data_IF_759225401770
#
_entry.id   IF_759225401770
#
_cell.length_a   1.000
_cell.length_b   1.000
_cell.length_c   1.000
_cell.angle_alpha   90.00
_cell.angle_beta   90.00
_cell.angle_gamma   90.00
#
_symmetry.space_group_name_H-M   'P 1'
#
loop_
_entity.id
_entity.type
_entity.pdbx_description
1 polymer ?
#
# COMPACT_ATOMS: atom_id res chain seq x y z
N UNK A 1 12.14 -16.45 -13.17
CA UNK A 1 12.36 -16.85 -11.62
C UNK A 1 11.73 -15.70 -11.32
N UNK A 2 12.92 -14.34 -11.75
CA UNK A 2 12.66 -12.78 -11.06
C UNK A 2 10.76 -12.24 -10.66
N UNK A 3 9.87 -12.89 -12.05
CA UNK A 3 8.63 -12.04 -12.03
C UNK A 3 8.05 -12.98 -10.93
N UNK A 4 8.16 -14.41 -10.46
CA UNK A 4 7.00 -15.12 -9.91
C UNK A 4 7.88 -14.17 -8.34
N UNK A 5 8.54 -14.16 -8.31
CA UNK A 5 9.09 -13.83 -6.78
C UNK A 5 8.41 -11.66 -6.48
N UNK A 6 8.66 -11.48 -7.98
CA UNK A 6 7.32 -9.78 -7.71
C UNK A 6 6.06 -10.29 -7.55
N UNK A 7 5.26 -11.01 -8.13
CA UNK A 7 4.26 -11.66 -8.17
C UNK A 7 4.01 -11.87 -6.46
N UNK A 8 4.71 -12.75 -5.92
CA UNK A 8 4.82 -13.25 -4.69
C UNK A 8 4.44 -12.15 -3.67
N UNK A 9 5.79 -10.95 -4.08
CA UNK A 9 5.97 -9.72 -3.22
C UNK A 9 4.66 -9.05 -3.15
N UNK A 10 4.27 -8.53 -4.37
CA UNK A 10 2.87 -8.09 -4.71
C UNK A 10 1.95 -8.71 -4.28
N UNK A 11 1.68 -9.80 -4.33
CA UNK A 11 0.13 -10.73 -3.64
C UNK A 11 0.37 -10.25 -1.86
N UNK A 12 1.60 -10.38 -1.00
CA UNK A 12 2.03 -10.12 0.35
C UNK A 12 1.99 -8.53 0.33
N UNK A 13 1.91 -7.43 -0.23
CA UNK A 13 1.47 -6.46 -0.49
C UNK A 13 0.03 -5.84 -0.42
N UNK A 14 -0.32 -6.68 -1.03
CA UNK A 14 -2.09 -6.92 -1.26
C UNK A 14 -2.63 -7.26 -0.10
N UNK A 15 -2.16 -8.08 0.53
CA UNK A 15 -2.57 -8.99 1.91
C UNK A 15 -2.49 -8.27 2.82
N UNK A 16 -1.15 -7.34 2.94
CA UNK A 16 -0.79 -6.01 4.10
C UNK A 16 -1.51 -4.82 3.87
N UNK A 17 -1.81 -4.54 2.60
CA UNK A 17 -2.79 -3.33 2.66
C UNK A 17 -4.37 -4.08 3.09
N UNK A 18 -4.73 -5.14 2.75
CA UNK A 18 -6.14 -5.35 3.49
C UNK A 18 -6.27 -5.54 4.90
N UNK A 19 -4.36 -6.24 5.39
CA UNK A 19 -4.96 -6.03 7.12
C UNK A 19 -4.16 -4.64 7.91
N UNK A 20 -3.91 -3.70 6.59
CA UNK A 20 -3.25 -2.19 7.99
C UNK A 20 -4.88 -1.75 7.60
N UNK A 21 -5.74 -1.60 6.31
CA UNK A 21 -6.94 -1.18 6.10
C UNK A 21 -7.93 -1.55 7.13
N UNK A 22 -7.83 -2.86 7.64
CA UNK A 22 -8.69 -3.89 8.04
C UNK A 22 -8.42 -2.86 9.85
N UNK A 23 -7.46 -3.05 9.88
CA UNK A 23 -7.52 -2.41 11.32
C UNK A 23 -7.24 -0.98 11.74
N UNK A 24 -7.54 -0.52 10.44
CA UNK A 24 -8.03 1.17 10.71
C UNK A 24 -9.38 0.84 10.73
N UNK A 25 -10.34 0.17 9.82
CA UNK A 25 -11.73 -0.17 10.25
C UNK A 25 -12.12 -0.61 12.02
N UNK A 26 -11.23 -1.72 13.01
CA UNK A 26 -11.49 -1.86 14.14
C UNK A 26 -10.96 -1.75 15.06
N UNK A 27 -9.62 -0.50 14.99
CA UNK A 27 -8.49 -0.37 15.92
C UNK A 27 -7.96 0.72 15.22
N UNK A 28 -8.89 1.91 14.89
CA UNK A 28 -8.48 2.92 14.31
C UNK A 28 -7.26 3.76 14.85
N UNK A 29 -6.96 4.01 16.34
CA UNK A 29 -6.50 4.47 17.46
C UNK A 29 -4.66 4.05 17.19
N UNK A 30 -4.72 2.53 17.55
CA UNK A 30 -3.75 2.02 17.18
C UNK A 30 -2.99 2.16 15.78
N UNK A 31 -4.20 1.56 15.10
CA UNK A 31 -3.26 1.94 13.44
C UNK A 31 -2.98 3.24 12.99
N UNK A 32 -3.63 4.27 13.56
CA UNK A 32 -3.10 5.47 13.36
C UNK A 32 -1.61 5.90 13.71
N UNK A 33 -1.39 5.66 15.25
CA UNK A 33 -0.75 5.81 16.09
C UNK A 33 0.94 4.69 15.19
N UNK A 34 0.45 3.71 14.49
CA UNK A 34 1.69 2.76 14.02
C UNK A 34 1.84 3.28 12.67
N UNK A 35 0.82 3.80 11.83
CA UNK A 35 1.09 4.84 10.84
C UNK A 35 2.16 5.85 10.76
N UNK A 36 1.91 6.60 11.79
CA UNK A 36 2.83 7.61 12.23
C UNK A 36 2.08 8.99 12.29
N UNK A 37 0.62 9.03 12.97
CA UNK A 37 0.10 10.19 13.09
C UNK A 37 -0.42 10.29 14.44
N UNK A 38 -0.74 11.00 14.87
CA UNK A 38 -1.38 11.32 16.48
C UNK A 38 -2.29 12.55 16.03
N UNK A 39 -3.48 12.18 16.52
CA UNK A 39 -4.42 13.48 15.90
C UNK A 39 -5.78 13.08 17.33
N UNK A 40 -6.44 13.81 17.73
CA UNK A 40 -7.56 13.86 18.97
C UNK A 40 -8.96 13.58 17.97
N UNK A 41 -8.96 12.21 18.27
CA UNK A 41 -9.95 11.95 17.43
C UNK A 41 -11.63 12.85 18.14
N UNK A 42 -11.39 12.67 19.36
CA UNK A 42 -13.10 13.19 19.77
C UNK A 42 -13.88 11.89 19.63
N UNK A 43 -13.83 10.77 19.83
CA UNK A 43 -14.55 9.49 19.46
C UNK A 43 -15.19 9.78 18.08
N UNK A 44 -14.73 10.51 16.95
CA UNK A 44 -14.87 10.61 15.45
C UNK A 44 -13.87 10.01 14.91
N UNK A 45 -14.47 8.45 14.30
CA UNK A 45 -13.12 7.80 13.60
C UNK A 45 -13.27 7.78 12.02
N UNK A 46 -14.61 8.60 11.24
CA UNK A 46 -15.05 8.90 10.09
C UNK A 46 -13.83 8.84 8.64
N UNK A 47 -12.53 9.74 9.29
CA UNK A 47 -11.57 9.82 8.23
C UNK A 47 -11.04 8.32 8.45
N UNK A 48 -10.56 7.80 9.58
CA UNK A 48 -9.67 6.73 9.81
C UNK A 48 -10.86 5.33 8.99
N UNK A 49 -12.46 5.31 9.27
CA UNK A 49 -13.27 4.23 8.40
C UNK A 49 -12.93 4.62 6.89
N UNK A 50 -13.13 6.01 6.15
CA UNK A 50 -12.85 6.26 4.95
C UNK A 50 -11.68 5.99 4.56
N UNK A 51 -10.74 5.95 5.42
CA UNK A 51 -9.00 5.63 4.77
C UNK A 51 -9.25 4.15 5.03
N UNK A 52 -9.29 3.78 5.88
CA UNK A 52 -9.23 1.78 6.12
C UNK A 52 -10.12 1.12 5.02
N UNK A 53 -10.90 1.39 4.02
CA UNK A 53 -11.83 1.12 3.27
C UNK A 53 -11.51 1.32 1.66
N UNK A 54 -10.58 2.32 1.80
CA UNK A 54 -9.76 2.35 0.70
C UNK A 54 -8.34 1.35 0.59
N UNK A 55 -7.97 1.15 1.95
CA UNK A 55 -6.67 0.45 1.97
C UNK A 55 -7.17 -1.05 1.60
N UNK A 56 -8.51 -1.68 2.19
CA UNK A 56 -9.04 -2.96 1.61
C UNK A 56 -9.05 -3.29 0.40
N UNK A 57 -10.01 -2.24 -0.41
CA UNK A 57 -10.28 -1.80 -1.25
C UNK A 57 -9.15 -2.16 -2.16
N UNK A 58 -7.66 -1.15 -2.06
CA UNK A 58 -6.12 -1.48 -2.76
C UNK A 58 -5.56 -2.80 -2.59
N UNK A 59 -5.84 -3.46 -1.86
CA UNK A 59 -5.44 -4.56 -1.28
C UNK A 59 -6.18 -5.80 -2.24
N UNK A 60 -6.81 -5.78 -2.53
CA UNK A 60 -8.08 -6.96 -3.09
C UNK A 60 -8.30 -6.51 -4.42
N UNK A 61 -7.46 -5.02 -4.75
CA UNK A 61 -7.48 -5.02 -6.27
C UNK A 61 -6.33 -5.59 -6.54
N UNK A 62 -5.02 -5.59 -5.96
CA UNK A 62 -3.88 -6.06 -6.22
C UNK A 62 -4.28 -7.33 -6.23
N UNK A 63 -4.72 -8.23 -4.84
CA UNK A 63 -4.91 -9.29 -5.03
C UNK A 63 -5.71 -10.18 -5.91
N UNK A 64 -6.92 -9.55 -6.09
CA UNK A 64 -7.49 -10.02 -7.37
C UNK A 64 -6.50 -9.87 -8.98
N UNK A 65 -6.32 -9.24 -9.27
CA UNK A 65 -5.27 -8.87 -10.60
C UNK A 65 -4.56 -9.85 -10.52
N UNK A 66 -3.69 -10.35 -9.28
CA UNK A 66 -2.80 -11.65 -9.34
C UNK A 66 -3.83 -12.56 -9.49
N UNK A 67 -4.87 -13.17 -8.93
CA UNK A 67 -5.50 -14.32 -8.79
C UNK A 67 -6.62 -14.76 -10.40
N UNK A 68 -6.65 -13.61 -10.99
CA UNK A 68 -6.94 -13.62 -12.62
C UNK A 68 -6.05 -13.24 -13.31
N UNK A 69 -4.75 -13.52 -12.76
CA UNK A 69 -3.46 -13.66 -13.66
C UNK A 69 -3.31 -12.34 -14.67
N UNK A 70 -3.70 -10.99 -14.27
CA UNK A 70 -3.72 -9.73 -15.10
C UNK A 70 -2.31 -8.90 -14.74
N UNK A 71 -1.46 -9.34 -15.74
CA UNK A 71 0.28 -9.32 -14.49
C UNK A 71 0.59 -7.51 -15.53
N UNK A 72 -0.45 -7.40 -16.58
CA UNK A 72 0.26 -6.03 -17.27
C UNK A 72 -0.53 -4.37 -16.03
N UNK A 73 -1.84 -5.34 -15.83
CA UNK A 73 -2.97 -4.67 -14.75
C UNK A 73 -2.66 -4.21 -13.61
N UNK A 74 -1.70 -5.53 -13.45
CA UNK A 74 -1.39 -5.70 -11.84
C UNK A 74 -0.08 -4.26 -11.99
N UNK A 75 0.92 -4.66 -12.51
CA UNK A 75 2.36 -3.53 -13.02
C UNK A 75 1.40 -2.10 -13.54
N UNK A 76 1.01 -1.58 -13.96
CA UNK A 76 0.07 -0.27 -14.44
C UNK A 76 -0.27 0.25 -12.74
N UNK A 77 -1.37 -0.63 -11.61
CA UNK A 77 -1.42 -0.65 -11.00
C UNK A 77 -1.01 -0.26 -9.42
N UNK A 78 0.08 -1.04 -9.43
CA UNK A 78 1.62 -1.23 -8.65
C UNK A 78 2.29 0.35 -9.13
N UNK A 79 2.55 0.99 -10.12
CA UNK A 79 3.53 2.24 -10.47
C UNK A 79 2.39 3.23 -10.22
N UNK A 80 1.43 3.71 -10.63
CA UNK A 80 0.40 4.36 -10.49
C UNK A 80 0.23 4.35 -8.95
N UNK A 81 -0.24 3.28 -8.22
CA UNK A 81 -0.19 2.99 -6.97
C UNK A 81 0.88 3.93 -5.70
N UNK A 82 2.58 3.84 -6.60
CA UNK A 82 2.95 4.08 -5.94
C UNK A 82 2.96 5.94 -5.11
N UNK A 83 2.25 6.71 -5.89
CA UNK A 83 1.85 8.24 -5.61
C UNK A 83 1.28 7.91 -3.75
N UNK A 84 0.88 7.08 -3.56
CA UNK A 84 -0.38 6.71 -2.34
C UNK A 84 1.05 6.71 -0.85
N UNK A 85 2.08 5.65 -1.17
CA UNK A 85 2.82 5.80 -0.21
C UNK A 85 3.74 6.86 -0.53
N UNK A 86 4.08 7.60 -1.16
CA UNK A 86 4.85 8.70 -1.49
C UNK A 86 4.06 9.89 -0.83
N UNK A 87 2.87 10.34 -0.82
CA UNK A 87 1.67 11.25 -0.14
C UNK A 87 2.33 10.75 1.08
N UNK A 88 1.92 9.58 1.66
CA UNK A 88 1.43 9.01 3.23
C UNK A 88 2.50 9.37 3.56
N UNK A 89 3.78 8.93 3.17
CA UNK A 89 5.49 9.48 3.87
C UNK A 89 5.59 11.47 3.58
N UNK A 90 5.25 11.66 3.02
CA UNK A 90 5.29 13.49 3.10
C UNK A 90 4.33 13.79 4.60
N UNK A 91 3.38 13.15 4.43
CA UNK A 91 2.36 13.72 5.53
C UNK A 91 3.01 13.31 6.71
N UNK A 92 3.13 12.14 6.78
CA UNK A 92 4.13 11.63 8.17
C UNK A 92 5.28 12.27 8.68
N UNK A 93 6.42 12.91 7.75
CA UNK A 93 7.07 13.62 7.75
C UNK A 93 7.05 14.88 7.84
N UNK A 94 5.77 15.55 7.80
CA UNK A 94 5.50 16.95 8.02
C UNK A 94 5.38 17.03 9.59
N UNK A 95 4.95 16.25 10.28
CA UNK A 95 5.06 15.90 11.16
C UNK A 95 6.17 16.83 12.20
N UNK A 96 6.08 17.60 13.54
CA UNK A 96 6.82 17.91 14.28
C UNK A 96 7.31 16.72 15.18
N UNK A 97 6.58 15.58 15.35
CA UNK A 97 7.22 15.01 16.21
C UNK A 97 7.52 13.70 15.23
N UNK A 98 7.81 13.94 14.28
CA UNK A 98 8.06 12.46 13.32
C UNK A 98 9.65 12.69 13.07
N UNK A 99 10.39 11.40 12.20
CA UNK A 99 11.59 11.53 11.62
C UNK A 99 11.31 10.62 10.87
N UNK A 100 12.85 10.12 10.31
CA UNK A 100 13.43 8.91 9.47
C UNK A 100 12.31 7.72 9.74
N UNK A 101 12.79 7.38 10.88
CA UNK A 101 11.84 6.17 11.26
C UNK A 101 10.58 5.65 11.66
N UNK A 102 9.90 6.92 11.11
CA UNK A 102 8.02 6.70 11.31
C UNK A 102 8.39 6.72 9.29
N UNK A 103 9.14 7.25 8.96
CA UNK A 103 8.97 7.38 7.30
C UNK A 103 9.59 5.54 6.15
N UNK A 104 10.33 4.60 7.27
CA UNK A 104 10.10 3.86 6.91
C UNK A 104 9.57 2.76 6.35
N UNK A 105 8.12 2.67 6.79
CA UNK A 105 7.45 1.56 6.26
C UNK A 105 6.72 2.64 4.86
N UNK A 106 6.48 3.34 4.42
CA UNK A 106 6.24 4.28 3.64
C UNK A 106 7.41 3.79 2.90
N UNK A 107 8.65 3.86 2.72
CA UNK A 107 9.93 4.16 1.90
C UNK A 107 9.80 2.43 1.55
N UNK A 108 9.63 1.71 2.25
CA UNK A 108 9.69 0.60 1.54
C UNK A 108 8.26 0.24 0.72
N UNK A 109 7.35 0.52 1.32
CA UNK A 109 5.71 0.53 0.15
C UNK A 109 5.98 1.31 -0.83
N UNK A 110 6.85 2.36 -1.18
CA UNK A 110 7.33 2.83 -2.22
C UNK A 110 7.95 1.98 -3.59
N UNK A 111 9.84 1.63 -2.24
CA UNK A 111 10.61 0.85 -3.36
C UNK A 111 9.65 -0.35 -3.74
N UNK A 112 8.77 -1.29 -2.89
CA UNK A 112 7.96 -2.18 -3.28
C UNK A 112 7.32 -2.13 -4.76
N UNK A 113 6.27 -0.83 -4.69
CA UNK A 113 5.54 -0.32 -5.57
C UNK A 113 5.82 -0.16 -6.95
N UNK A 114 7.01 0.66 -6.85
CA UNK A 114 7.64 1.34 -7.83
C UNK A 114 8.41 0.03 -8.69
N UNK A 115 9.31 -0.88 -7.79
CA UNK A 115 10.36 -2.14 -8.67
C UNK A 115 8.95 -2.79 -8.85
N UNK A 116 8.62 -3.71 -7.99
CA UNK A 116 7.36 -4.72 -8.98
C UNK A 116 6.52 -3.93 -10.22
N UNK A 117 6.40 -2.93 -9.99
CA UNK A 117 5.54 -2.09 -10.76
C UNK A 117 5.93 -1.89 -12.23
N UNK A 118 6.89 -1.40 -12.10
CA UNK A 118 8.29 -1.36 -13.33
C UNK A 118 8.69 -2.73 -14.06
N UNK A 119 9.29 -3.71 -13.40
CA UNK A 119 9.57 -5.51 -13.80
C UNK A 119 8.75 -6.09 -14.50
N UNK A 120 6.96 -5.74 -13.85
CA UNK A 120 5.75 -6.12 -13.94
C UNK A 120 5.75 -5.30 -15.81
N UNK A 121 5.62 -4.27 -15.72
CA UNK A 121 5.56 -3.66 -16.86
C UNK A 121 6.55 -4.07 -18.17
N UNK A 122 7.77 -4.50 -17.88
CA UNK A 122 8.98 -4.08 -18.65
C UNK A 122 9.03 -6.17 -19.22
N UNK A 123 8.33 -6.57 -18.37
CA UNK A 123 8.04 -8.38 -18.52
C UNK A 123 6.81 -8.62 -20.22
N UNK A 124 7.94 -8.64 -21.54
CA UNK A 124 6.47 -8.54 -22.49
C UNK A 124 6.02 -10.14 -22.46
N UNK A 125 5.00 -9.64 -22.45
CA UNK A 125 3.56 -10.78 -22.70
C UNK A 125 4.67 -11.72 -23.89
N UNK A 126 4.84 -12.73 -23.41
CA UNK A 126 4.78 -13.82 -24.86
C UNK A 126 3.54 -13.77 -25.06
N UNK A 127 3.42 -13.46 -26.22
CA UNK A 127 1.65 -13.58 -27.29
C UNK A 127 2.46 -14.84 -28.18
N UNK A 128 1.54 -15.48 -27.60
CA UNK A 128 1.15 -16.51 -28.33
C UNK A 128 0.22 -16.39 -29.19
#
# INVERSE_FOLDING_TARGET
MTQRIFIAIAFLTGLGMIFIGTRFLLAPEPAEAGYGIRFNEHADYSFHYIKGIRDVFSGLVICLLILTKQTKALGITLAAGTIIPVTDMLIVLSKSYNGIPQAIPHIAAIIVCAAAGTILLSHKSSNK
#
